data_IF_024660624657
#
_entry.id   IF_024660624657
#
_cell.length_a   1.000
_cell.length_b   1.000
_cell.length_c   1.000
_cell.angle_alpha   90.00
_cell.angle_beta   90.00
_cell.angle_gamma   90.00
#
_symmetry.space_group_name_H-M   'P 1'
#
loop_
_entity.id
_entity.type
_entity.pdbx_description
1 polymer ?
#
# COMPACT_ATOMS: atom_id res chain seq x y z
N UNK A 1 8.52 -17.65 17.41
CA UNK A 1 9.34 -17.00 18.05
C UNK A 1 10.63 -16.68 16.84
N UNK A 2 11.63 -15.74 16.50
CA UNK A 2 12.72 -15.85 16.09
C UNK A 2 13.41 -16.71 16.26
N UNK A 3 14.76 -17.41 15.42
CA UNK A 3 15.92 -18.34 15.62
C UNK A 3 16.71 -17.61 16.38
N UNK A 4 16.91 -18.73 17.58
CA UNK A 4 18.03 -18.72 18.31
C UNK A 4 19.29 -18.28 17.53
N UNK A 5 20.56 -17.22 17.82
CA UNK A 5 21.75 -17.28 16.92
C UNK A 5 21.61 -16.37 16.32
N UNK A 6 20.56 -15.83 15.75
CA UNK A 6 19.88 -15.45 14.41
C UNK A 6 19.36 -13.65 14.61
N UNK A 7 20.43 -12.61 14.37
CA UNK A 7 20.24 -11.64 14.12
C UNK A 7 19.17 -10.99 13.13
N UNK A 8 17.69 -11.02 13.20
CA UNK A 8 17.17 -10.08 12.23
C UNK A 8 16.77 -9.22 12.23
N UNK A 9 17.56 -8.78 10.92
CA UNK A 9 17.89 -7.08 10.58
C UNK A 9 16.75 -6.86 9.32
N UNK A 10 16.11 -7.71 8.88
CA UNK A 10 15.13 -7.38 7.53
C UNK A 10 13.77 -7.38 7.96
N UNK A 11 13.31 -6.32 8.98
CA UNK A 11 11.94 -5.97 9.84
C UNK A 11 11.33 -5.41 8.33
N UNK A 12 11.88 -4.74 7.14
CA UNK A 12 11.53 -3.96 6.25
C UNK A 12 10.68 -4.72 5.31
N UNK A 13 11.05 -5.94 4.81
CA UNK A 13 10.80 -6.62 4.21
C UNK A 13 9.71 -7.80 5.03
N UNK A 14 9.95 -8.65 5.95
CA UNK A 14 9.31 -9.47 6.35
C UNK A 14 9.79 -9.21 8.15
N UNK A 15 8.57 -8.46 8.57
CA UNK A 15 8.38 -8.78 10.16
C UNK A 15 8.17 -9.44 10.70
N UNK A 16 8.51 -10.33 11.61
CA UNK A 16 8.16 -11.40 12.86
C UNK A 16 7.11 -10.92 13.40
N UNK A 17 5.76 -11.90 13.33
CA UNK A 17 4.67 -11.36 14.01
C UNK A 17 4.58 -10.95 15.62
N UNK A 18 4.56 -10.38 16.19
CA UNK A 18 4.57 -10.25 17.97
C UNK A 18 3.84 -11.74 18.74
N UNK A 19 4.17 -12.54 19.47
CA UNK A 19 3.60 -13.29 20.45
C UNK A 19 2.29 -13.11 20.45
N UNK A 20 1.48 -11.51 21.33
CA UNK A 20 0.80 -11.63 21.33
C UNK A 20 -0.68 -10.88 20.55
N UNK A 21 0.13 -11.27 18.76
CA UNK A 21 -0.66 -10.79 17.91
C UNK A 21 -1.03 -12.33 17.67
N UNK A 22 -0.21 -13.39 17.44
CA UNK A 22 -0.18 -14.71 17.35
C UNK A 22 -1.21 -15.18 17.89
N UNK A 23 -1.40 -14.85 19.52
CA UNK A 23 -2.46 -15.18 20.28
C UNK A 23 -3.78 -15.30 20.25
N UNK A 24 -3.89 -13.44 19.69
CA UNK A 24 -5.13 -13.14 19.24
C UNK A 24 -5.84 -13.53 17.90
N UNK A 25 -4.98 -14.13 16.69
CA UNK A 25 -4.95 -14.35 15.81
C UNK A 25 -5.70 -16.02 16.15
N UNK A 26 -4.92 -16.49 17.20
CA UNK A 26 -5.69 -18.10 17.67
C UNK A 26 -6.82 -17.95 18.40
N UNK A 27 -7.28 -17.00 18.85
CA UNK A 27 -8.38 -16.91 19.50
C UNK A 27 -9.48 -16.60 18.80
N UNK A 28 -9.02 -15.72 17.84
CA UNK A 28 -10.26 -15.49 16.36
C UNK A 28 -10.44 -16.60 15.45
N UNK A 29 -9.70 -17.13 15.24
CA UNK A 29 -9.25 -18.65 14.91
C UNK A 29 -10.48 -19.55 15.45
N UNK A 30 -10.21 -20.08 16.89
CA UNK A 30 -10.85 -20.76 17.29
C UNK A 30 -12.70 -20.65 17.73
N UNK A 31 -12.65 -19.44 17.99
CA UNK A 31 -14.37 -19.01 17.79
C UNK A 31 -14.90 -18.82 16.67
N UNK A 32 -14.55 -18.52 15.39
CA UNK A 32 -14.59 -18.64 14.22
C UNK A 32 -14.91 -20.53 14.28
N UNK A 33 -14.56 -21.75 14.27
CA UNK A 33 -14.10 -22.79 14.03
C UNK A 33 -15.39 -23.47 15.03
N UNK A 34 -14.84 -22.73 15.87
CA UNK A 34 -16.18 -23.47 16.98
C UNK A 34 -17.31 -23.19 16.67
N UNK A 35 -18.15 -21.94 16.17
CA UNK A 35 -19.59 -22.14 15.23
C UNK A 35 -19.18 -21.29 14.01
N UNK A 36 -19.09 -21.20 12.86
CA UNK A 36 -18.96 -20.81 11.61
C UNK A 36 -20.41 -19.85 11.08
N UNK A 37 -21.36 -20.90 11.13
CA UNK A 37 -22.39 -19.96 11.04
C UNK A 37 -22.99 -19.05 11.99
N UNK A 38 -22.64 -18.67 13.44
CA UNK A 38 -22.74 -17.77 14.32
C UNK A 38 -21.74 -16.86 13.90
N UNK A 39 -20.71 -17.54 13.58
CA UNK A 39 -19.37 -15.94 13.37
C UNK A 39 -20.02 -15.12 12.41
N UNK A 40 -20.21 -16.20 11.06
CA UNK A 40 -20.03 -15.18 9.82
C UNK A 40 -21.85 -15.03 9.80
N UNK A 41 -22.50 -15.45 9.68
CA UNK A 41 -23.80 -15.15 9.73
C UNK A 41 -24.92 -14.26 10.88
N UNK A 42 -24.04 -14.81 11.94
CA UNK A 42 -24.77 -13.88 13.10
C UNK A 42 -24.20 -12.58 13.30
N UNK A 43 -23.25 -11.76 12.36
CA UNK A 43 -22.50 -10.50 12.37
C UNK A 43 -21.42 -10.22 13.46
N UNK A 44 -20.89 -11.62 13.89
CA UNK A 44 -19.89 -11.34 14.45
C UNK A 44 -18.75 -11.12 14.23
N UNK A 45 -18.27 -11.84 12.69
CA UNK A 45 -17.43 -10.91 11.86
C UNK A 45 -17.43 -9.85 11.56
N UNK A 46 -18.74 -8.79 11.22
CA UNK A 46 -18.73 -8.06 10.23
C UNK A 46 -18.83 -6.47 11.90
N UNK A 47 -18.85 -7.20 13.22
CA UNK A 47 -18.79 -6.10 14.21
C UNK A 47 -17.28 -6.49 14.25
N UNK A 48 -16.33 -7.21 14.46
CA UNK A 48 -15.11 -7.13 14.67
C UNK A 48 -14.10 -6.79 13.67
N UNK A 49 -14.87 -6.78 12.80
CA UNK A 49 -13.97 -5.83 11.44
C UNK A 49 -14.22 -4.32 11.28
N UNK A 50 -15.23 -3.89 11.75
CA UNK A 50 -15.65 -2.67 11.51
C UNK A 50 -14.97 -1.94 13.08
N UNK A 51 -15.02 -2.50 14.10
CA UNK A 51 -14.12 -2.48 15.01
C UNK A 51 -13.05 -1.96 14.96
N UNK A 52 -12.16 -2.99 14.08
CA UNK A 52 -10.80 -3.02 13.51
C UNK A 52 -10.36 -1.91 12.63
N UNK A 53 -11.49 -1.60 11.83
CA UNK A 53 -11.52 -0.86 10.80
C UNK A 53 -11.30 1.01 11.52
N UNK A 54 -12.28 1.08 12.75
CA UNK A 54 -11.91 2.03 13.76
C UNK A 54 -10.85 2.47 14.21
N UNK A 55 -10.67 1.45 15.13
CA UNK A 55 -8.86 1.42 15.31
C UNK A 55 -7.79 1.84 14.69
N UNK A 56 -7.92 1.13 13.36
CA UNK A 56 -6.93 1.65 11.99
C UNK A 56 -6.48 2.98 11.82
N UNK A 57 -8.21 3.16 11.19
CA UNK A 57 -8.49 4.42 10.89
C UNK A 57 -7.71 5.65 12.19
N UNK A 58 -8.10 5.41 13.40
CA UNK A 58 -7.57 6.43 14.44
C UNK A 58 -6.30 6.80 14.50
N UNK A 59 -5.29 4.86 14.58
CA UNK A 59 -3.87 5.03 14.58
C UNK A 59 -3.21 6.01 13.42
N UNK A 60 -3.93 5.58 11.85
CA UNK A 60 -3.72 6.65 10.67
C UNK A 60 -3.92 7.85 10.92
N UNK A 61 -4.60 8.52 11.52
CA UNK A 61 -5.45 9.28 11.75
C UNK A 61 -6.32 9.74 10.32
N UNK A 62 -6.86 8.52 9.78
CA UNK A 62 -7.89 8.83 8.66
C UNK A 62 -9.20 8.81 9.02
N UNK A 63 -10.33 8.59 7.87
CA UNK A 63 -11.68 8.22 8.13
C UNK A 63 -12.11 7.06 7.71
N UNK A 64 -12.74 6.87 8.82
CA UNK A 64 -13.28 5.08 9.00
C UNK A 64 -14.11 4.89 7.51
N UNK A 65 -14.43 5.89 7.41
CA UNK A 65 -15.12 5.30 5.91
C UNK A 65 -14.95 5.34 4.61
N UNK A 66 -13.27 6.12 5.01
CA UNK A 66 -12.19 5.86 3.62
C UNK A 66 -11.38 4.41 3.45
N UNK A 67 -11.40 4.12 4.66
CA UNK A 67 -10.64 2.77 5.16
C UNK A 67 -11.15 1.39 4.99
N UNK A 68 -10.36 0.89 3.98
CA UNK A 68 -10.11 -0.89 3.74
C UNK A 68 -8.63 -1.66 3.92
N UNK A 69 -9.27 -3.09 4.36
CA UNK A 69 -8.79 -3.83 4.38
C UNK A 69 -8.28 -4.63 3.12
N UNK A 70 -7.28 -4.43 3.24
CA UNK A 70 -6.57 -5.53 1.58
C UNK A 70 -5.31 -6.13 2.06
N UNK A 71 -4.87 -7.41 0.73
CA UNK A 71 -4.01 -7.92 1.68
C UNK A 71 -2.37 -7.80 1.82
N UNK A 72 -2.22 -6.79 0.79
CA UNK A 72 -0.64 -6.11 1.06
C UNK A 72 -0.82 -4.99 -0.06
N UNK A 73 0.01 -3.94 0.29
CA UNK A 73 0.45 -3.07 -0.76
C UNK A 73 0.33 -3.19 -1.72
N UNK A 74 0.92 -4.46 -2.76
CA UNK A 74 0.32 -3.85 -3.92
C UNK A 74 -1.00 -4.00 -4.70
N UNK A 75 -1.47 -5.26 -3.52
CA UNK A 75 -3.20 -5.28 -4.01
C UNK A 75 -3.86 -3.89 -3.87
N UNK A 76 -3.66 -2.89 -3.16
CA UNK A 76 -3.68 -1.59 -2.21
C UNK A 76 -3.78 -0.74 -3.48
N UNK A 77 -2.62 -0.56 -4.27
CA UNK A 77 -2.02 0.29 -5.62
C UNK A 77 -2.54 -0.36 -6.51
N UNK A 78 -2.91 -1.60 -6.94
CA UNK A 78 -3.84 -1.90 -8.13
C UNK A 78 -4.98 -1.78 -7.99
N UNK A 79 -5.96 -2.17 -6.88
CA UNK A 79 -7.32 -1.37 -6.65
C UNK A 79 -7.92 0.13 -6.94
N UNK A 80 -6.59 1.03 -6.46
CA UNK A 80 -6.65 2.17 -6.65
C UNK A 80 -6.51 2.53 -8.18
N UNK A 81 -5.25 1.95 -8.82
CA UNK A 81 -5.43 2.57 -10.43
C UNK A 81 -6.07 1.77 -11.39
N UNK A 82 -6.29 0.59 -11.25
CA UNK A 82 -7.67 0.09 -11.90
C UNK A 82 -8.95 0.63 -11.45
N UNK A 83 -9.27 1.21 -10.31
CA UNK A 83 -10.29 2.13 -10.25
C UNK A 83 -10.26 3.91 -10.80
N UNK A 84 -9.28 3.90 -11.12
CA UNK A 84 -9.04 5.28 -12.16
C UNK A 84 -8.48 4.99 -13.66
N UNK A 85 -8.87 3.43 -13.97
CA UNK A 85 -8.55 3.70 -15.40
C UNK A 85 -9.40 4.10 -16.28
N UNK A 86 -10.72 3.85 -16.14
CA UNK A 86 -11.71 4.45 -16.88
C UNK A 86 -11.86 6.21 -17.03
N UNK A 87 -10.74 6.70 -16.15
CA UNK A 87 -10.80 8.07 -15.72
C UNK A 87 -9.55 8.69 -16.97
N UNK A 88 -8.77 7.78 -17.76
CA UNK A 88 -7.68 8.08 -17.99
C UNK A 88 -7.64 8.22 -19.37
N UNK A 89 -7.57 9.35 -20.64
CA UNK A 89 -7.72 9.13 -21.50
C UNK A 89 -5.83 8.62 -22.33
N UNK A 90 -6.01 8.08 -23.56
CA UNK A 90 -5.00 8.32 -24.19
C UNK A 90 -3.70 9.21 -24.62
N UNK A 91 -2.66 9.11 -23.82
CA UNK A 91 -2.01 9.92 -23.41
C UNK A 91 -1.22 10.64 -22.45
N UNK A 92 -2.45 10.51 -21.61
CA UNK A 92 -2.57 10.66 -20.14
C UNK A 92 -1.05 10.44 -19.36
N UNK A 93 -0.74 10.86 -18.31
CA UNK A 93 0.42 10.17 -17.57
C UNK A 93 0.14 9.91 -15.79
N UNK A 94 0.77 8.70 -15.53
CA UNK A 94 1.01 8.43 -14.11
C UNK A 94 2.68 8.77 -13.89
N UNK A 95 2.84 9.82 -13.38
CA UNK A 95 4.19 10.01 -13.03
C UNK A 95 4.37 9.13 -11.82
N UNK A 96 5.96 8.34 -11.47
CA UNK A 96 6.38 7.84 -10.69
C UNK A 96 7.74 8.52 -10.23
N UNK A 97 8.63 8.18 -9.05
CA UNK A 97 9.67 8.12 -9.09
C UNK A 97 10.40 7.23 -9.50
N UNK A 98 12.06 6.93 -9.57
CA UNK A 98 12.70 5.97 -10.23
C UNK A 98 12.95 5.17 -9.19
N UNK A 99 12.73 5.58 -7.88
CA UNK A 99 13.08 4.45 -6.75
C UNK A 99 12.02 3.59 -6.55
N UNK A 100 10.64 3.74 -7.09
CA UNK A 100 9.11 3.43 -7.02
C UNK A 100 9.29 2.00 -6.79
N UNK A 101 8.67 0.90 -5.59
CA UNK A 101 8.70 -0.26 -5.48
C UNK A 101 8.43 -1.27 -6.84
N UNK A 102 9.15 -1.74 -7.20
CA UNK A 102 8.72 -2.63 -8.32
C UNK A 102 7.43 -3.22 -8.73
N UNK A 103 6.77 -3.78 -7.41
CA UNK A 103 5.69 -4.36 -8.30
C UNK A 103 4.28 -3.04 -8.43
N UNK A 104 4.52 -2.05 -7.81
CA UNK A 104 3.63 -0.64 -7.96
C UNK A 104 4.29 -0.20 -9.28
N UNK A 105 5.18 -0.07 -9.46
CA UNK A 105 5.64 0.24 -10.85
C UNK A 105 5.14 -0.68 -11.79
N UNK A 106 5.17 -1.77 -12.09
CA UNK A 106 4.44 -2.66 -12.67
C UNK A 106 2.90 -2.58 -12.59
N UNK A 107 2.24 -2.25 -11.71
CA UNK A 107 1.03 -2.46 -11.61
C UNK A 107 0.73 -0.98 -12.27
N UNK A 108 1.18 0.63 -12.29
CA UNK A 108 1.20 1.25 -13.16
C UNK A 108 1.29 1.42 -14.50
N UNK A 109 2.41 0.56 -14.91
CA UNK A 109 2.55 0.09 -16.43
C UNK A 109 1.64 -0.65 -17.02
N UNK A 110 0.84 -1.72 -16.43
CA UNK A 110 0.40 -2.52 -16.88
C UNK A 110 -1.23 -1.58 -16.95
N UNK A 111 -1.88 -1.11 -16.01
CA UNK A 111 -3.03 0.31 -16.12
C UNK A 111 -2.49 1.11 -17.34
N UNK A 112 -1.70 1.62 -17.46
CA UNK A 112 -1.41 2.81 -17.86
C UNK A 112 -1.38 2.15 -19.31
N UNK A 113 -1.09 1.25 -20.01
CA UNK A 113 -1.13 0.70 -21.09
C UNK A 113 -2.29 -0.14 -21.48
N UNK A 114 -3.15 -0.30 -20.17
CA UNK A 114 -4.32 -0.32 -20.76
C UNK A 114 -5.49 0.59 -20.58
N UNK A 115 -5.32 1.70 -20.78
CA UNK A 115 -5.59 3.29 -21.10
C UNK A 115 -5.22 3.85 -22.06
N UNK A 116 -4.19 3.19 -22.80
CA UNK A 116 -3.29 3.97 -24.03
C UNK A 116 -2.76 5.17 -23.26
N UNK A 117 -2.36 5.54 -21.78
CA UNK A 117 -1.30 6.15 -21.01
C UNK A 117 -0.70 5.90 -20.88
N UNK A 118 0.59 6.68 -20.37
CA UNK A 118 2.09 6.22 -20.34
C UNK A 118 2.24 6.52 -18.60
N UNK A 119 3.34 5.52 -18.42
CA UNK A 119 4.45 5.62 -17.12
C UNK A 119 5.27 6.64 -17.48
N UNK A 120 5.66 7.92 -16.67
CA UNK A 120 6.99 9.12 -16.60
C UNK A 120 7.20 8.77 -15.34
N UNK A 121 8.87 8.71 -15.64
CA UNK A 121 9.85 8.08 -14.11
C UNK A 121 10.15 9.86 -13.78
N UNK A 122 10.01 10.35 -12.81
CA UNK A 122 10.73 11.30 -12.10
C UNK A 122 11.98 10.96 -11.53
N UNK A 123 13.26 11.97 -11.81
CA UNK A 123 14.11 11.21 -11.44
C UNK A 123 14.84 11.68 -10.07
N UNK A 124 14.81 11.13 -9.23
CA UNK A 124 15.04 11.72 -7.73
C UNK A 124 16.50 11.77 -7.55
N UNK A 125 17.17 12.76 -7.17
CA UNK A 125 18.83 12.53 -7.38
C UNK A 125 18.61 11.66 -5.67
N UNK A 126 19.77 10.96 -5.48
CA UNK A 126 20.74 10.39 -4.40
C UNK A 126 22.10 10.26 -3.83
N UNK A 127 22.78 10.56 -3.21
CA UNK A 127 21.63 11.29 -1.59
C UNK A 127 21.39 12.63 -1.95
N UNK A 128 20.34 13.02 -1.04
CA UNK A 128 19.42 14.32 -1.32
C UNK A 128 20.55 15.30 -0.41
N UNK A 129 20.67 16.24 -0.94
CA UNK A 129 20.80 17.64 -0.34
C UNK A 129 20.06 18.57 0.28
N UNK A 130 18.80 18.16 -0.19
CA UNK A 130 17.42 18.85 0.60
C UNK A 130 15.96 18.13 0.15
N UNK A 131 14.94 18.02 1.01
CA UNK A 131 13.90 17.46 0.87
C UNK A 131 13.40 18.13 -0.39
N UNK A 132 13.77 19.52 -0.87
CA UNK A 132 12.78 19.55 -1.82
C UNK A 132 13.46 19.55 -2.86
N UNK A 133 14.84 18.75 -3.57
CA UNK A 133 15.25 17.82 -4.76
C UNK A 133 14.44 17.09 -5.28
N UNK A 134 13.82 16.65 -4.06
CA UNK A 134 12.81 14.95 -3.97
C UNK A 134 11.43 15.87 -5.25
N UNK A 135 10.98 16.74 -4.02
CA UNK A 135 9.64 17.72 -4.88
C UNK A 135 9.87 18.42 -6.18
N UNK A 136 11.08 19.24 -6.24
CA UNK A 136 11.10 19.32 -7.75
C UNK A 136 11.76 18.23 -8.75
N UNK A 137 11.66 17.30 -8.34
CA UNK A 137 12.16 16.41 -9.53
C UNK A 137 10.59 15.72 -9.76
N UNK A 138 9.65 15.97 -8.99
CA UNK A 138 8.33 15.13 -8.83
C UNK A 138 7.66 15.78 -10.07
N UNK A 139 7.60 17.53 -9.69
CA UNK A 139 7.04 18.68 -10.13
C UNK A 139 7.62 18.85 -11.58
N UNK A 140 8.88 18.70 -12.13
CA UNK A 140 10.01 18.91 -12.90
C UNK A 140 8.54 17.33 -14.13
N UNK A 141 8.94 16.41 -13.98
CA UNK A 141 8.25 15.38 -14.57
C UNK A 141 6.46 14.95 -14.46
N UNK A 142 6.13 16.25 -13.94
CA UNK A 142 4.21 16.82 -14.25
C UNK A 142 4.39 17.28 -15.30
N UNK A 143 3.10 17.00 -16.15
CA UNK A 143 3.01 17.91 -17.52
C UNK A 143 1.19 18.19 -16.88
N UNK A 144 0.97 18.85 -18.28
CA UNK A 144 -0.74 19.12 -18.60
C UNK A 144 -1.78 17.80 -18.77
N UNK A 145 -0.75 16.08 -18.81
CA UNK A 145 -1.12 15.03 -19.40
C UNK A 145 -1.01 14.34 -17.98
N UNK A 146 -0.52 14.85 -17.22
CA UNK A 146 -0.75 14.37 -15.57
C UNK A 146 -2.20 14.02 -15.11
N UNK A 147 -2.14 12.77 -14.61
CA UNK A 147 -3.53 12.34 -13.97
C UNK A 147 -3.19 11.86 -12.41
N UNK A 148 -2.22 11.33 -12.98
CA UNK A 148 -1.90 10.41 -11.54
C UNK A 148 -0.45 10.49 -10.97
N UNK A 149 -0.24 10.86 -9.71
CA UNK A 149 0.64 10.77 -9.17
C UNK A 149 1.04 9.53 -7.99
N UNK A 150 1.93 8.39 -8.17
CA UNK A 150 2.23 7.80 -7.82
C UNK A 150 3.67 7.54 -7.15
N UNK A 151 4.04 7.76 -5.51
CA UNK A 151 5.13 8.05 -5.22
C UNK A 151 5.04 7.61 -3.24
N UNK A 152 6.20 6.57 -3.33
CA UNK A 152 6.75 5.78 -1.94
C UNK A 152 6.57 6.61 -1.00
N UNK A 153 6.08 6.85 0.03
CA UNK A 153 6.42 7.85 1.25
C UNK A 153 7.77 7.65 1.64
N UNK A 154 8.10 6.29 1.89
CA UNK A 154 9.65 5.74 2.13
C UNK A 154 9.95 5.01 1.25
N UNK A 155 11.05 4.86 0.53
CA UNK A 155 11.45 4.50 -0.81
C UNK A 155 12.20 3.23 -0.42
N UNK A 156 12.18 1.67 -0.70
CA UNK A 156 12.64 0.33 -0.28
C UNK A 156 13.67 0.47 -0.63
N UNK A 157 14.13 1.35 -1.49
CA UNK A 157 15.57 0.72 -1.90
C UNK A 157 16.68 1.67 -1.79
N UNK A 158 16.51 3.20 -0.87
CA UNK A 158 17.29 3.88 -0.51
C UNK A 158 17.08 4.33 1.44
N UNK A 159 15.46 4.14 1.34
CA UNK A 159 15.36 4.81 2.72
C UNK A 159 15.01 6.21 2.81
N UNK A 160 15.33 7.20 1.65
CA UNK A 160 14.66 8.08 1.49
C UNK A 160 13.49 8.14 1.94
#
# INVERSE_FOLDING_TARGET
MLEDGVLHLNHGSFGATPAVVLEAQQRVRSRMEANPTRYFLGGEYQRELDWARREVADFVGGDEAGLVFVNNATTGVNAVLRSLEPTLEPGDEIVITDHEYNACRNAAAVSAARAGARVVAARVPFPLESPQQAVDAVLAAATGRTRILLIDAVTSATGL
#
